data_IF_887610844069
#
_entry.id   IF_887610844069
#
_cell.length_a   1.000
_cell.length_b   1.000
_cell.length_c   1.000
_cell.angle_alpha   90.00
_cell.angle_beta   90.00
_cell.angle_gamma   90.00
#
_symmetry.space_group_name_H-M   'P 1'
#
loop_
_entity.id
_entity.type
_entity.pdbx_description
1 polymer ?
#
# COMPACT_ATOMS: atom_id res chain seq x y z
N UNK A 1 12.10 9.73 -28.31
CA UNK A 1 10.96 8.84 -28.74
C UNK A 1 9.77 9.02 -27.57
N UNK A 2 8.27 9.14 -28.37
CA UNK A 2 7.32 9.67 -27.52
C UNK A 2 6.72 9.18 -26.86
N UNK A 3 6.54 9.66 -25.66
CA UNK A 3 5.77 9.80 -24.21
C UNK A 3 4.45 8.59 -24.39
N UNK A 4 3.97 8.79 -26.06
CA UNK A 4 2.83 8.31 -26.18
C UNK A 4 2.65 6.93 -26.03
N UNK A 5 4.06 6.00 -26.23
CA UNK A 5 4.49 5.07 -26.12
C UNK A 5 4.82 4.05 -24.47
N UNK A 6 4.73 4.84 -24.29
CA UNK A 6 4.90 4.06 -22.35
C UNK A 6 3.65 4.27 -22.00
N UNK A 7 2.42 4.73 -22.26
CA UNK A 7 1.14 4.73 -21.55
C UNK A 7 0.59 3.36 -22.33
N UNK A 8 0.48 2.02 -21.69
CA UNK A 8 0.10 0.70 -21.79
C UNK A 8 -1.78 0.87 -21.50
N UNK A 9 -2.20 1.42 -22.28
CA UNK A 9 -3.63 1.18 -22.11
C UNK A 9 -4.59 0.10 -21.33
N UNK A 10 -4.01 -1.49 -21.55
CA UNK A 10 -4.19 -2.27 -20.82
C UNK A 10 -3.48 -2.05 -18.63
N UNK A 11 -2.58 -1.43 -18.75
CA UNK A 11 -2.14 -1.05 -17.10
C UNK A 11 -3.36 0.13 -16.45
N UNK A 12 -3.82 0.65 -16.97
CA UNK A 12 -4.67 1.96 -17.09
C UNK A 12 -6.20 1.00 -16.89
N UNK A 13 -6.97 -0.02 -17.46
CA UNK A 13 -7.86 -0.93 -17.77
C UNK A 13 -7.73 -2.01 -15.97
N UNK A 14 -6.08 -2.45 -15.53
CA UNK A 14 -5.87 -2.94 -14.45
C UNK A 14 -6.50 -2.10 -13.20
N UNK A 15 -5.70 -1.10 -13.31
CA UNK A 15 -6.26 -0.24 -12.17
C UNK A 15 -7.33 0.28 -11.65
N UNK A 16 -8.11 0.70 -13.19
CA UNK A 16 -9.54 0.61 -12.93
C UNK A 16 -10.16 -0.56 -11.94
N UNK A 17 -10.50 -1.25 -12.93
CA UNK A 17 -10.96 -2.58 -11.83
C UNK A 17 -10.46 -2.58 -10.88
N UNK A 18 -9.07 -2.59 -10.33
CA UNK A 18 -9.18 -2.70 -8.58
C UNK A 18 -9.96 -1.66 -8.30
N UNK A 19 -9.47 -0.33 -8.62
CA UNK A 19 -10.43 0.80 -8.39
C UNK A 19 -11.65 0.80 -7.93
N UNK A 20 -11.88 0.18 -8.86
CA UNK A 20 -13.94 -0.18 -8.82
C UNK A 20 -14.22 -1.50 -7.76
N UNK A 21 -13.85 -2.01 -7.95
CA UNK A 21 -13.89 -3.19 -7.33
C UNK A 21 -13.25 -3.15 -5.73
N UNK A 22 -12.77 -2.14 -5.41
CA UNK A 22 -12.02 -1.79 -4.08
C UNK A 22 -13.45 -1.10 -3.77
N UNK A 23 -13.88 0.21 -4.69
CA UNK A 23 -15.34 0.70 -4.28
C UNK A 23 -16.54 -0.09 -4.14
N UNK A 24 -16.41 -1.15 -4.46
CA UNK A 24 -17.80 -1.87 -4.33
C UNK A 24 -17.54 -2.62 -3.20
N UNK A 25 -16.29 -3.37 -3.48
CA UNK A 25 -16.02 -4.05 -1.64
C UNK A 25 -16.22 -3.16 -0.45
N UNK A 26 -16.03 -1.81 -0.04
CA UNK A 26 -15.92 -0.91 0.75
C UNK A 26 -17.99 -0.67 0.88
N UNK A 27 -18.28 -0.36 -0.26
CA UNK A 27 -20.08 -0.10 -0.05
C UNK A 27 -20.24 -1.63 0.40
N UNK A 28 -20.02 -2.73 -0.24
CA UNK A 28 -20.62 -3.91 0.32
C UNK A 28 -20.56 -4.34 1.90
N UNK A 29 -19.11 -3.67 2.33
CA UNK A 29 -18.68 -3.79 3.81
C UNK A 29 -19.28 -2.86 4.89
N UNK A 30 -19.78 -1.25 4.24
CA UNK A 30 -20.76 -0.44 4.50
C UNK A 30 -22.01 -1.17 5.14
N UNK A 31 -22.57 -1.90 4.28
CA UNK A 31 -23.74 -2.66 4.49
C UNK A 31 -23.98 -3.83 5.77
N UNK A 32 -22.79 -4.65 5.33
CA UNK A 32 -22.89 -5.63 6.54
C UNK A 32 -22.25 -5.62 7.49
N UNK A 33 -20.81 -4.58 7.64
CA UNK A 33 -20.45 -4.22 8.42
C UNK A 33 -19.83 -2.96 8.95
N UNK A 34 -21.23 -2.32 9.27
CA UNK A 34 -21.06 -0.78 9.87
C UNK A 34 -19.64 -0.76 11.13
N UNK A 35 -19.27 -1.47 11.76
CA UNK A 35 -18.00 -1.16 12.35
C UNK A 35 -16.76 -1.68 12.03
N UNK A 36 -16.80 -2.40 10.73
CA UNK A 36 -15.57 -2.49 9.50
C UNK A 36 -15.22 -0.93 9.12
N UNK A 37 -16.43 -0.75 8.57
CA UNK A 37 -16.43 0.50 7.35
C UNK A 37 -15.86 1.64 8.65
N UNK A 38 -16.85 2.35 9.95
CA UNK A 38 -16.23 3.21 10.87
C UNK A 38 -14.61 3.12 11.02
N UNK A 39 -14.03 1.65 11.63
CA UNK A 39 -12.90 1.60 11.53
C UNK A 39 -12.04 1.66 10.41
N UNK A 40 -12.51 1.41 9.49
CA UNK A 40 -11.85 1.95 7.94
C UNK A 40 -11.50 3.59 8.10
N UNK A 41 -12.69 4.07 7.88
CA UNK A 41 -12.65 5.27 7.87
C UNK A 41 -11.92 6.22 8.87
N UNK A 42 -12.03 5.85 10.41
CA UNK A 42 -10.75 6.14 11.45
C UNK A 42 -9.73 6.04 11.28
N UNK A 43 -9.10 4.58 10.88
CA UNK A 43 -7.82 3.93 11.09
C UNK A 43 -6.71 4.53 10.23
N UNK A 44 -7.46 4.58 8.83
CA UNK A 44 -6.59 5.27 7.43
C UNK A 44 -6.04 6.16 7.89
N UNK A 45 -6.97 7.80 8.17
CA UNK A 45 -6.47 8.72 8.31
C UNK A 45 -5.53 9.29 9.92
N UNK A 46 -5.46 8.59 10.33
CA UNK A 46 -4.78 8.26 12.12
C UNK A 46 -3.18 7.80 11.74
N UNK A 47 -3.53 6.68 10.93
CA UNK A 47 -2.10 6.10 10.30
C UNK A 47 -1.36 6.87 9.34
N UNK A 48 -2.40 7.88 8.71
CA UNK A 48 -1.52 8.63 7.77
C UNK A 48 -0.61 9.80 8.56
N UNK A 49 -1.40 10.38 9.78
CA UNK A 49 -1.51 11.09 10.54
C UNK A 49 0.25 10.61 11.03
N UNK A 50 0.43 9.26 12.13
CA UNK A 50 1.85 9.32 12.09
C UNK A 50 2.94 9.05 10.98
N UNK A 51 2.26 8.24 10.14
CA UNK A 51 3.15 8.72 8.84
C UNK A 51 3.80 10.15 8.59
N UNK A 52 3.34 11.18 8.82
CA UNK A 52 3.34 12.70 8.30
C UNK A 52 4.07 12.75 9.68
N UNK A 53 3.86 12.50 11.22
CA UNK A 53 4.54 12.92 11.98
C UNK A 53 5.80 12.07 11.91
N UNK A 54 5.96 10.78 11.66
CA UNK A 54 7.50 10.58 11.19
C UNK A 54 8.19 11.08 10.12
N UNK A 55 7.44 11.62 9.06
CA UNK A 55 8.62 11.80 7.99
C UNK A 55 8.87 13.62 8.69
N UNK A 56 7.86 14.42 9.18
CA UNK A 56 8.59 15.63 9.84
C UNK A 56 9.55 15.80 10.92
N UNK A 57 9.57 14.23 11.87
CA UNK A 57 10.33 14.46 12.60
C UNK A 57 11.75 14.44 12.09
N UNK A 58 11.67 13.49 11.00
CA UNK A 58 13.01 12.44 10.18
C UNK A 58 13.63 14.14 9.45
N UNK A 59 12.52 15.09 9.31
CA UNK A 59 13.12 16.47 8.19
C UNK A 59 13.37 17.67 8.83
N UNK A 60 12.90 17.06 10.65
CA UNK A 60 13.62 18.02 11.56
C UNK A 60 14.85 17.61 11.84
N UNK A 61 15.60 16.16 11.92
CA UNK A 61 16.80 15.35 12.30
C UNK A 61 17.73 15.91 11.32
N UNK A 62 17.58 15.45 9.90
CA UNK A 62 18.60 15.21 8.79
C UNK A 62 18.66 16.42 7.86
N UNK A 63 17.48 17.82 7.80
CA UNK A 63 17.73 18.51 7.33
C UNK A 63 18.64 19.82 7.91
N UNK A 64 19.67 20.11 7.65
CA UNK A 64 20.61 20.85 8.21
C UNK A 64 20.39 21.76 7.62
N UNK A 65 19.49 22.46 6.50
CA UNK A 65 19.27 23.61 5.54
C UNK A 65 17.93 24.37 6.17
N UNK A 66 17.34 23.36 7.30
CA UNK A 66 16.24 24.28 7.93
C UNK A 66 16.61 25.25 9.36
N UNK A 67 16.18 26.48 9.28
CA UNK A 67 16.68 27.36 10.64
C UNK A 67 15.78 26.81 11.96
N UNK A 68 16.84 27.32 12.62
CA UNK A 68 16.24 26.05 14.16
C UNK A 68 15.14 26.10 14.70
N UNK A 69 14.19 27.22 14.43
CA UNK A 69 13.08 27.49 14.95
C UNK A 69 12.07 26.72 14.07
N UNK A 70 12.09 26.67 13.11
CA UNK A 70 11.49 25.95 12.15
C UNK A 70 11.71 24.31 12.01
N UNK A 71 13.25 23.86 12.50
CA UNK A 71 13.38 22.86 12.90
C UNK A 71 12.28 22.19 14.22
N UNK A 72 12.78 23.18 15.24
CA UNK A 72 11.59 22.56 16.73
C UNK A 72 10.73 22.70 16.03
N UNK A 73 9.43 23.57 15.62
CA UNK A 73 8.49 23.55 15.27
C UNK A 73 7.98 21.72 14.38
N UNK A 74 8.73 21.85 13.64
CA UNK A 74 8.34 20.48 12.72
C UNK A 74 8.54 19.05 13.74
N UNK A 75 9.70 19.31 14.64
CA UNK A 75 9.85 17.78 15.43
C UNK A 75 8.86 18.02 16.79
N UNK A 76 7.85 18.95 17.07
CA UNK A 76 6.90 19.05 18.25
C UNK A 76 5.46 18.98 17.23
N UNK A 77 5.63 19.57 16.19
CA UNK A 77 4.19 18.71 15.08
C UNK A 77 4.62 17.55 14.93
N UNK A 78 5.52 17.01 14.33
CA UNK A 78 5.97 15.78 14.44
C UNK A 78 5.65 14.46 15.35
N UNK A 79 5.89 14.81 16.69
CA UNK A 79 5.84 13.99 18.03
C UNK A 79 4.45 14.08 18.44
N UNK A 80 4.06 15.44 18.46
CA UNK A 80 2.58 15.54 18.88
C UNK A 80 1.14 13.98 17.98
N UNK A 81 1.57 14.79 16.51
CA UNK A 81 0.83 13.98 15.98
C UNK A 81 1.07 12.24 16.15
N UNK A 82 2.56 12.06 16.12
CA UNK A 82 2.35 10.75 15.82
C UNK A 82 1.41 10.19 17.99
N UNK A 83 2.09 10.61 18.65
CA UNK A 83 0.98 10.37 20.13
C UNK A 83 -0.18 10.42 19.89
N UNK A 84 -0.90 11.78 19.50
CA UNK A 84 -2.35 11.49 19.21
C UNK A 84 -3.14 10.54 18.09
N UNK A 85 -2.48 10.53 17.16
CA UNK A 85 -2.72 9.44 16.18
C UNK A 85 -2.72 8.00 16.77
N UNK A 86 -1.58 7.64 17.76
CA UNK A 86 -1.31 6.17 18.32
C UNK A 86 -2.43 5.98 19.40
N UNK A 87 -2.73 7.25 20.38
CA UNK A 87 -3.73 7.50 21.56
C UNK A 87 -5.22 6.93 20.60
N UNK A 88 -5.35 7.70 19.68
CA UNK A 88 -6.76 7.82 19.24
C UNK A 88 -6.81 5.96 18.65
N UNK A 89 -5.65 5.80 18.25
CA UNK A 89 -5.92 4.48 17.08
C UNK A 89 -6.03 2.84 18.68
N UNK A 90 -5.34 3.54 19.54
CA UNK A 90 -5.56 2.10 20.96
C UNK A 90 -6.88 2.54 21.34
N UNK A 91 -7.18 3.42 21.23
CA UNK A 91 -8.66 3.97 21.99
C UNK A 91 -9.44 3.61 20.84
N UNK A 92 -9.88 3.54 19.76
CA UNK A 92 -10.57 2.52 19.06
C UNK A 92 -10.78 1.11 18.65
N UNK A 93 -8.99 0.66 19.05
CA UNK A 93 -8.69 -0.73 18.91
C UNK A 93 -9.19 -1.76 20.72
N UNK A 94 -9.32 -0.71 21.58
CA UNK A 94 -9.51 -0.98 23.11
C UNK A 94 -11.13 -1.06 23.32
N UNK A 95 -11.84 -0.21 22.53
CA UNK A 95 -13.27 0.16 23.10
C UNK A 95 -13.78 0.30 21.31
N UNK A 96 -15.15 -0.38 21.31
CA UNK A 96 -15.42 -1.72 21.83
C UNK A 96 -14.41 -2.91 22.05
N UNK A 97 -14.63 -4.17 22.71
CA UNK A 97 -13.93 -4.56 22.92
C UNK A 97 -13.91 -5.49 21.43
N UNK A 98 -13.25 -5.08 20.20
CA UNK A 98 -13.16 -5.68 19.05
C UNK A 98 -12.30 -7.00 18.87
N UNK A 99 -12.70 -8.14 18.53
CA UNK A 99 -12.05 -9.03 18.76
C UNK A 99 -10.90 -9.32 18.20
N UNK A 100 -9.52 -9.75 18.50
CA UNK A 100 -8.58 -9.36 17.38
C UNK A 100 -8.60 -9.90 15.66
N UNK A 101 -9.17 -11.17 15.88
CA UNK A 101 -9.52 -11.22 14.36
C UNK A 101 -9.71 -10.90 13.52
N UNK A 102 -10.69 -9.11 13.80
CA UNK A 102 -11.20 -8.58 13.08
C UNK A 102 -10.05 -7.76 12.45
N UNK A 103 -8.86 -7.64 12.89
CA UNK A 103 -7.54 -6.86 12.54
C UNK A 103 -7.31 -7.86 11.14
N UNK A 104 -7.19 -8.83 11.43
CA UNK A 104 -7.37 -10.01 9.86
C UNK A 104 -8.11 -10.00 8.80
N UNK A 105 -9.74 -10.13 9.23
CA UNK A 105 -10.59 -9.52 8.33
C UNK A 105 -10.57 -8.07 7.50
N UNK A 106 -10.14 -6.99 8.22
CA UNK A 106 -9.83 -5.64 8.17
C UNK A 106 -8.68 -5.79 7.07
N UNK A 107 -7.31 -6.40 7.30
CA UNK A 107 -6.03 -6.06 6.06
C UNK A 107 -6.63 -7.48 5.38
N UNK A 108 -7.11 -8.26 5.37
CA UNK A 108 -7.40 -9.59 4.23
C UNK A 108 -7.96 -8.79 3.13
N UNK A 109 -9.05 -8.04 3.35
CA UNK A 109 -9.61 -7.60 1.70
C UNK A 109 -8.33 -6.11 1.25
N UNK A 110 -7.73 -5.85 1.44
CA UNK A 110 -7.03 -4.92 0.77
C UNK A 110 -6.08 -5.60 0.14
N UNK A 111 -5.24 -6.59 0.79
CA UNK A 111 -4.49 -7.74 0.64
C UNK A 111 -4.97 -8.75 -0.36
N UNK A 112 -6.41 -8.44 -0.20
CA UNK A 112 -6.85 -9.81 -1.42
C UNK A 112 -6.75 -8.98 -2.86
N UNK A 113 -7.17 -7.66 -2.87
CA UNK A 113 -7.02 -6.76 -3.92
C UNK A 113 -5.76 -6.53 -4.61
N UNK A 114 -4.81 -6.65 -3.42
CA UNK A 114 -3.45 -6.64 -4.29
C UNK A 114 -2.95 -7.72 -4.84
N UNK A 115 -3.30 -9.20 -4.42
CA UNK A 115 -3.18 -10.38 -4.76
C UNK A 115 -3.48 -10.17 -6.18
N UNK A 116 -4.67 -10.13 -6.37
CA UNK A 116 -5.79 -10.38 -8.00
C UNK A 116 -5.20 -9.06 -8.79
N UNK A 117 -4.54 -7.84 -8.07
CA UNK A 117 -3.97 -6.96 -8.98
C UNK A 117 -1.99 -7.39 -9.45
N UNK A 118 -1.91 -8.20 -8.52
CA UNK A 118 -0.41 -8.77 -8.75
C UNK A 118 -0.68 -9.87 -10.23
N UNK A 119 -1.69 -10.71 -10.01
CA UNK A 119 -2.44 -11.57 -11.45
C UNK A 119 -2.47 -10.94 -11.95
N UNK A 120 -3.07 -9.98 -12.17
CA UNK A 120 -3.86 -9.68 -13.75
C UNK A 120 -2.86 -8.66 -14.20
N UNK A 121 -1.93 -7.55 -13.26
CA UNK A 121 -0.83 -7.38 -14.08
C UNK A 121 0.24 -8.23 -14.73
N UNK A 122 0.34 -9.08 -13.75
CA UNK A 122 1.23 -10.39 -14.17
C UNK A 122 0.74 -10.71 -15.19
N UNK A 123 -0.48 -11.27 -15.81
CA UNK A 123 -0.45 -11.78 -17.20
C UNK A 123 -0.85 -10.48 -18.01
N UNK A 124 -0.97 -9.24 -17.90
CA UNK A 124 -1.64 -8.80 -19.20
C UNK A 124 -0.42 -7.83 -19.73
N UNK A 125 0.65 -7.19 -18.46
CA UNK A 125 1.84 -6.56 -19.21
C UNK A 125 2.92 -7.39 -19.38
N UNK A 126 3.01 -6.50 -20.52
CA UNK A 126 4.48 -7.15 -21.37
C UNK A 126 5.70 -6.53 -20.62
N UNK A 127 6.63 -7.30 -20.03
CA UNK A 127 7.69 -7.00 -19.75
C UNK A 127 9.05 -7.22 -20.71
N UNK A 128 9.98 -6.92 -20.24
CA UNK A 128 11.86 -7.56 -20.64
C UNK A 128 11.64 -8.88 -20.12
N UNK A 129 11.76 -8.55 -18.89
CA UNK A 129 11.78 -10.32 -18.09
C UNK A 129 10.67 -10.82 -18.03
N UNK A 130 10.83 -12.14 -18.49
CA UNK A 130 9.47 -13.10 -17.99
C UNK A 130 9.42 -13.95 -16.95
N UNK A 131 11.04 -13.53 -15.75
CA UNK A 131 10.57 -14.32 -14.83
C UNK A 131 10.27 -13.56 -13.89
N UNK A 132 10.24 -11.83 -13.75
CA UNK A 132 9.10 -10.88 -12.95
C UNK A 132 8.37 -10.95 -13.47
N UNK A 133 7.65 -11.62 -14.49
CA UNK A 133 6.01 -11.65 -15.07
C UNK A 133 5.45 -13.06 -13.82
N UNK A 134 6.78 -13.88 -14.54
CA UNK A 134 6.24 -15.16 -13.44
C UNK A 134 6.36 -14.82 -11.60
N UNK A 135 7.17 -14.64 -11.40
CA UNK A 135 7.11 -14.31 -10.24
C UNK A 135 6.16 -13.24 -9.31
N UNK A 136 5.93 -12.37 -10.22
CA UNK A 136 4.69 -10.96 -9.56
C UNK A 136 3.40 -12.27 -9.47
N UNK A 137 2.60 -13.15 -10.17
CA UNK A 137 1.85 -14.06 -10.54
C UNK A 137 1.55 -14.94 -9.43
N UNK A 138 2.96 -15.65 -9.58
CA UNK A 138 3.15 -16.61 -8.17
C UNK A 138 3.11 -16.14 -7.01
N UNK A 139 3.58 -14.80 -6.76
CA UNK A 139 3.84 -14.29 -5.53
C UNK A 139 1.81 -13.70 -5.55
N UNK A 140 1.35 -12.74 -6.41
CA UNK A 140 -0.18 -12.76 -6.10
C UNK A 140 -1.21 -13.99 -5.47
N UNK A 141 -1.07 -15.00 -6.12
CA UNK A 141 -1.41 -16.54 -6.01
C UNK A 141 -1.22 -16.93 -4.67
N UNK A 142 -0.06 -16.88 -4.23
CA UNK A 142 0.40 -17.33 -2.44
C UNK A 142 -0.21 -15.96 -1.84
N UNK A 143 -0.40 -14.87 -2.17
CA UNK A 143 -1.23 -13.90 -1.64
C UNK A 143 -2.32 -14.52 -1.22
N UNK A 144 -3.43 -14.90 -1.80
CA UNK A 144 -4.69 -15.05 -1.96
C UNK A 144 -4.51 -16.18 -1.10
N UNK A 145 -3.90 -17.52 -1.29
CA UNK A 145 -3.81 -18.04 -0.34
C UNK A 145 -3.59 -18.45 0.54
N UNK A 146 -2.89 -17.57 1.44
CA UNK A 146 -2.34 -17.48 2.43
C UNK A 146 -3.61 -16.29 3.24
N UNK A 147 -4.33 -15.36 2.29
CA UNK A 147 -5.42 -15.01 3.22
C UNK A 147 -6.61 -15.31 3.59
N UNK A 148 -6.78 -16.81 1.96
CA UNK A 148 -7.99 -17.10 2.57
C UNK A 148 -7.64 -18.39 3.85
N UNK A 149 -6.65 -18.72 4.09
CA UNK A 149 -5.94 -19.85 5.49
C UNK A 149 -6.28 -18.67 6.88
N UNK A 150 -5.63 -17.34 6.41
CA UNK A 150 -5.53 -16.62 7.55
C UNK A 150 -7.38 -16.08 8.49
N UNK A 151 -7.99 -16.22 7.14
CA UNK A 151 -9.59 -15.75 7.29
C UNK A 151 -10.17 -17.12 8.30
N UNK A 152 -9.73 -18.01 7.23
CA UNK A 152 -10.72 -19.50 8.05
C UNK A 152 -9.86 -19.68 9.93
N UNK A 153 -8.68 -19.95 9.61
CA UNK A 153 -7.59 -19.99 11.02
C UNK A 153 -7.27 -18.88 11.70
N UNK A 154 -8.26 -17.79 11.43
CA UNK A 154 -8.12 -16.76 12.46
C UNK A 154 -7.33 -16.68 14.02
N UNK A 155 -8.22 -17.83 14.57
CA UNK A 155 -8.35 -17.96 16.15
C UNK A 155 -7.37 -18.82 16.35
N UNK A 156 -6.77 -19.47 15.95
CA UNK A 156 -5.55 -20.26 15.92
C UNK A 156 -4.06 -19.33 14.96
N UNK A 157 -3.49 -18.88 16.18
CA UNK A 157 -2.19 -18.37 15.57
C UNK A 157 -2.49 -17.09 14.88
N UNK A 158 -3.19 -16.42 15.49
CA UNK A 158 -3.33 -15.24 15.09
C UNK A 158 -2.19 -14.18 14.82
N UNK A 159 -0.86 -14.04 15.74
CA UNK A 159 0.36 -13.87 15.45
C UNK A 159 1.43 -14.12 14.34
N UNK A 160 0.88 -14.97 13.88
CA UNK A 160 1.47 -15.81 12.83
C UNK A 160 0.89 -15.64 11.46
N UNK A 161 -0.91 -15.58 12.01
CA UNK A 161 -0.87 -15.19 10.06
C UNK A 161 -1.20 -13.74 9.90
N UNK A 162 -1.06 -13.09 10.67
CA UNK A 162 -0.63 -11.50 11.19
C UNK A 162 0.61 -11.29 10.14
N UNK A 163 1.15 -11.85 10.66
CA UNK A 163 3.07 -11.95 10.13
C UNK A 163 3.19 -12.03 8.67
N UNK A 164 2.39 -13.36 8.31
CA UNK A 164 2.17 -13.56 7.28
C UNK A 164 1.60 -12.71 6.31
N UNK A 165 0.65 -12.67 6.54
CA UNK A 165 -0.09 -11.60 5.71
C UNK A 165 0.85 -9.81 5.80
N UNK A 166 1.46 -9.45 6.54
CA UNK A 166 2.47 -8.10 6.70
C UNK A 166 3.86 -8.56 5.81
N UNK A 167 4.38 -10.05 5.65
CA UNK A 167 5.43 -10.53 5.05
C UNK A 167 4.82 -10.02 3.40
N UNK A 168 3.27 -10.94 2.90
CA UNK A 168 2.87 -11.44 1.83
C UNK A 168 2.27 -9.50 1.32
N UNK A 169 2.18 -9.11 1.98
CA UNK A 169 1.90 -7.73 1.51
C UNK A 169 3.40 -7.00 1.02
N UNK A 170 4.45 -6.83 2.31
CA UNK A 170 5.50 -6.58 1.93
C UNK A 170 6.54 -7.08 0.63
N UNK A 171 6.11 -8.61 0.21
CA UNK A 171 7.12 -8.98 -1.29
C UNK A 171 6.11 -8.47 -2.51
N UNK A 172 4.81 -8.70 -1.93
CA UNK A 172 3.90 -8.08 -2.72
C UNK A 172 4.25 -6.59 -3.55
N UNK A 173 4.63 -5.91 -2.48
CA UNK A 173 5.21 -4.38 -2.79
C UNK A 173 6.43 -4.69 -3.65
N UNK A 174 7.24 -5.03 -3.58
CA UNK A 174 8.72 -5.15 -3.54
C UNK A 174 8.65 -5.93 -4.96
N UNK A 175 7.61 -7.06 -5.30
CA UNK A 175 7.79 -7.28 -6.71
C UNK A 175 6.99 -6.33 -7.83
N UNK A 176 6.31 -5.72 -7.37
CA UNK A 176 5.37 -5.38 -8.43
C UNK A 176 6.42 -3.78 -8.72
N UNK A 177 6.90 -3.55 -7.50
CA UNK A 177 8.43 -2.40 -8.47
C UNK A 177 9.34 -3.17 -8.98
N UNK A 178 9.70 -4.14 -8.75
CA UNK A 178 10.18 -5.22 -9.64
C UNK A 178 10.11 -5.16 -11.08
N UNK A 179 8.88 -5.35 -11.28
CA UNK A 179 8.22 -5.63 -12.27
C UNK A 179 7.62 -4.25 -13.03
N UNK A 180 7.86 -3.32 -12.76
CA UNK A 180 7.28 -1.89 -12.89
C UNK A 180 9.17 -1.35 -13.32
N UNK A 181 10.13 -1.68 -12.99
CA UNK A 181 11.52 -1.45 -13.29
C UNK A 181 11.79 -2.27 -14.48
N UNK A 182 10.94 -3.67 -14.05
CA UNK A 182 11.50 -4.59 -15.72
C UNK A 182 10.73 -3.93 -17.47
N UNK A 183 9.76 -3.16 -16.88
CA UNK A 183 9.10 -2.29 -18.15
C UNK A 183 10.09 -1.79 -18.99
N UNK A 184 10.58 -1.44 -17.67
CA UNK A 184 11.84 -0.10 -18.62
C UNK A 184 13.34 -0.75 -18.60
N UNK A 185 13.23 -1.87 -18.49
CA UNK A 185 14.49 -3.01 -18.56
C UNK A 185 15.68 -2.37 -17.29
N UNK A 186 15.27 -2.02 -16.41
CA UNK A 186 15.68 -1.93 -14.56
C UNK A 186 16.00 -2.65 -13.99
N UNK A 187 17.06 -3.00 -12.96
CA UNK A 187 17.24 -3.99 -12.29
C UNK A 187 16.66 -2.85 -10.76
N UNK A 188 16.40 -3.50 -9.72
CA UNK A 188 15.93 -3.56 -8.27
C UNK A 188 17.28 -3.73 -7.65
N UNK A 189 18.34 -4.07 -8.53
CA UNK A 189 19.89 -4.06 -7.56
C UNK A 189 20.14 -2.62 -7.40
N UNK A 190 19.86 -1.82 -7.75
CA UNK A 190 20.34 -0.60 -7.83
C UNK A 190 19.75 0.76 -6.58
N UNK A 191 20.57 0.84 -5.63
CA UNK A 191 19.19 1.94 -5.20
C UNK A 191 18.49 3.53 -5.91
N UNK A 192 19.45 3.56 -6.57
CA UNK A 192 18.84 5.17 -7.53
C UNK A 192 17.53 4.77 -8.61
N UNK A 193 17.45 3.00 -8.82
CA UNK A 193 16.95 2.65 -9.20
C UNK A 193 15.19 2.53 -8.52
N UNK A 194 15.33 2.12 -7.12
CA UNK A 194 14.34 2.83 -6.59
C UNK A 194 13.23 3.83 -5.76
N UNK A 195 14.24 4.72 -6.18
CA UNK A 195 13.97 6.45 -6.04
C UNK A 195 12.84 6.43 -7.31
N UNK A 196 13.55 5.66 -8.76
CA UNK A 196 12.86 6.22 -9.98
C UNK A 196 11.36 5.38 -10.25
N UNK A 197 11.04 4.28 -9.12
CA UNK A 197 9.50 3.72 -8.87
C UNK A 197 8.79 4.62 -8.46
N UNK A 198 8.69 5.81 -7.38
CA UNK A 198 8.16 6.28 -6.85
C UNK A 198 7.90 7.60 -8.09
N UNK A 199 8.71 7.68 -8.72
CA UNK A 199 8.68 8.48 -9.88
C UNK A 199 7.85 8.59 -11.05
N UNK A 200 7.71 6.81 -10.88
CA UNK A 200 7.19 6.40 -11.71
C UNK A 200 5.42 6.14 -11.42
N UNK A 201 5.33 6.08 -10.11
CA UNK A 201 3.93 5.99 -9.43
C UNK A 201 3.55 7.19 -9.33
N UNK A 202 4.13 8.35 -9.20
CA UNK A 202 3.87 9.68 -8.59
C UNK A 202 3.35 10.34 -9.80
N UNK A 203 3.80 10.50 -10.98
CA UNK A 203 3.23 10.89 -12.28
C UNK A 203 2.69 10.29 -13.29
N UNK A 204 0.90 10.28 -12.43
CA UNK A 204 -0.21 10.70 -13.38
C UNK A 204 -0.16 12.15 -14.14
N UNK A 205 0.39 12.89 -13.49
CA UNK A 205 0.30 14.36 -13.83
C UNK A 205 1.68 15.03 -15.01
N UNK A 206 2.84 14.62 -14.81
CA UNK A 206 3.60 14.88 -15.61
C UNK A 206 3.22 14.64 -17.54
N UNK A 207 2.40 13.57 -17.60
CA UNK A 207 1.58 13.46 -18.55
C UNK A 207 0.19 13.62 -19.17
N UNK A 208 -0.13 14.96 -18.20
CA UNK A 208 -1.74 15.78 -18.51
C UNK A 208 -0.48 17.14 -18.54
N UNK A 209 0.57 17.89 -18.71
CA UNK A 209 0.82 18.81 -18.65
C UNK A 209 1.26 19.50 -20.14
N UNK A 210 1.31 18.51 -21.48
CA UNK A 210 1.92 18.85 -22.65
C UNK A 210 0.30 18.84 -23.38
N UNK A 211 -0.87 18.63 -22.48
CA UNK A 211 -1.89 18.62 -23.36
C UNK A 211 -2.82 20.17 -23.42
N UNK A 212 -2.11 21.15 -23.28
CA UNK A 212 -2.76 22.60 -23.23
C UNK A 212 -1.35 22.99 -24.51
#
# INVERSE_FOLDING_TARGET
MSSRYLMNKRKLLVDDIVSVSLVIIIIFLAIYSQLLAIMSLGVYPLSSLILYGLYRSYKSFFDKKLAIVRRVLNLLFGITSIIIAGYILIYMFTRPNIPVSFIIFFLGLPIFLIGLAGILKGLIVKVYSPLYRLLNVLIGATTLLFINIAIFFTEIGYVFHLFTLLTALTLNGILRAALYLSEYGLSLKSYKNFKLIFFIMDSPRLHQQEEN
#
